data_IF_057522239818
#
_entry.id   IF_057522239818
#
_cell.length_a   1.000
_cell.length_b   1.000
_cell.length_c   1.000
_cell.angle_alpha   90.00
_cell.angle_beta   90.00
_cell.angle_gamma   90.00
#
_symmetry.space_group_name_H-M   'P 1'
#
loop_
_entity.id
_entity.type
_entity.pdbx_description
1 polymer ?
#
# COMPACT_ATOMS: atom_id res chain seq x y z
N UNK A 1 15.49 11.79 -11.40
CA UNK A 1 16.27 10.47 -11.43
C UNK A 1 15.54 9.09 -11.05
N UNK A 2 14.43 8.73 -11.82
CA UNK A 2 13.42 7.85 -11.46
C UNK A 2 14.44 6.60 -11.12
N UNK A 3 14.27 6.44 -9.53
CA UNK A 3 15.07 5.21 -9.19
C UNK A 3 14.12 3.80 -9.21
N UNK A 4 14.34 3.23 -10.36
CA UNK A 4 13.59 1.72 -10.97
C UNK A 4 12.89 1.19 -9.63
N UNK A 5 11.60 1.97 -9.40
CA UNK A 5 10.13 1.07 -8.60
C UNK A 5 10.95 -0.70 -8.55
N UNK A 6 11.50 -0.72 -7.20
CA UNK A 6 11.85 -2.31 -7.29
C UNK A 6 10.67 -2.46 -7.40
N UNK A 7 10.04 -3.64 -7.90
CA UNK A 7 8.93 -4.09 -7.95
C UNK A 7 8.74 -5.83 -6.84
N UNK A 8 9.12 -5.34 -6.40
CA UNK A 8 9.11 -6.08 -4.56
C UNK A 8 7.56 -5.68 -4.08
N UNK A 9 6.91 -6.65 -4.23
CA UNK A 9 5.48 -6.24 -2.76
C UNK A 9 5.72 -6.89 -1.23
N UNK A 10 5.32 -6.29 -0.71
CA UNK A 10 5.05 -6.82 0.87
C UNK A 10 3.41 -7.48 1.03
N UNK A 11 3.52 -9.71 1.00
CA UNK A 11 2.36 -9.53 1.72
C UNK A 11 2.03 -10.07 2.93
N UNK A 12 1.27 -9.39 3.79
CA UNK A 12 0.67 -10.09 5.13
C UNK A 12 -0.68 -11.46 4.78
N UNK A 13 0.09 -12.52 5.12
CA UNK A 13 -0.54 -13.46 5.14
C UNK A 13 -1.54 -13.47 6.44
N UNK A 14 -2.84 -13.71 6.54
CA UNK A 14 -3.91 -13.80 7.80
C UNK A 14 -5.16 -14.49 7.86
N UNK A 15 -5.53 -15.27 9.15
CA UNK A 15 -6.70 -15.57 8.80
C UNK A 15 -7.72 -14.92 8.73
N UNK A 16 -8.73 -14.81 7.70
CA UNK A 16 -10.01 -14.82 7.12
C UNK A 16 -11.16 -14.86 7.96
N UNK A 17 -11.37 -16.32 7.67
CA UNK A 17 -12.42 -17.15 8.73
C UNK A 17 -11.70 -18.31 8.92
N UNK A 18 -12.39 -19.20 10.44
CA UNK A 18 -11.94 -20.74 10.38
C UNK A 18 -10.99 -21.51 9.25
N UNK A 19 -11.41 -21.53 8.28
CA UNK A 19 -10.99 -22.26 6.85
C UNK A 19 -10.64 -21.51 6.03
N UNK A 20 -10.18 -20.12 6.37
CA UNK A 20 -10.08 -19.36 4.94
C UNK A 20 -8.63 -18.39 5.51
N UNK A 21 -7.72 -18.26 3.95
CA UNK A 21 -6.98 -17.56 4.16
C UNK A 21 -6.65 -16.37 3.24
N UNK A 22 -5.91 -15.10 3.67
CA UNK A 22 -6.26 -13.86 3.29
C UNK A 22 -5.00 -13.40 3.21
N UNK A 23 -4.86 -13.08 1.90
CA UNK A 23 -3.36 -12.18 1.34
C UNK A 23 -3.12 -10.75 1.03
N UNK A 24 -3.32 -10.36 1.42
CA UNK A 24 -2.88 -8.71 1.77
C UNK A 24 -1.60 -8.04 1.19
N UNK A 25 -1.81 -7.31 0.10
CA UNK A 25 -0.77 -6.79 -0.74
C UNK A 25 -0.41 -5.24 -0.36
N UNK A 26 1.01 -5.08 -0.22
CA UNK A 26 1.11 -3.92 0.01
C UNK A 26 2.66 -3.06 -0.74
N UNK A 27 2.07 -1.79 -1.45
CA UNK A 27 3.43 -1.65 -2.10
C UNK A 27 5.04 -1.31 -1.30
N UNK A 28 6.19 -1.45 -1.53
CA UNK A 28 7.48 -1.41 -0.92
C UNK A 28 8.34 -0.43 -1.25
N UNK A 29 8.92 0.62 -0.90
CA UNK A 29 9.07 1.71 -1.06
C UNK A 29 10.56 1.86 -1.14
N UNK A 30 11.87 1.98 -1.39
CA UNK A 30 12.97 1.63 -1.89
C UNK A 30 13.31 3.31 -0.72
N UNK A 31 14.25 3.46 0.28
CA UNK A 31 14.50 4.31 0.76
C UNK A 31 15.92 4.91 0.71
N UNK A 32 16.46 6.14 1.04
CA UNK A 32 17.84 6.96 0.25
C UNK A 32 19.20 5.38 0.82
N UNK A 33 18.37 4.94 2.08
CA UNK A 33 19.35 4.09 2.83
C UNK A 33 19.72 2.78 2.08
N UNK A 34 18.81 2.50 1.06
CA UNK A 34 19.06 1.24 0.37
C UNK A 34 17.86 0.31 1.39
N UNK A 35 16.90 0.85 2.04
CA UNK A 35 16.41 -0.19 3.18
C UNK A 35 14.72 -0.08 2.15
N UNK A 36 14.24 -0.86 2.49
CA UNK A 36 12.30 -0.98 2.32
C UNK A 36 11.66 -0.12 3.47
N UNK A 37 10.64 0.98 3.02
CA UNK A 37 9.82 1.29 3.94
C UNK A 37 8.84 0.08 3.62
N UNK A 38 7.88 -0.11 4.70
CA UNK A 38 6.32 -0.42 4.39
C UNK A 38 5.95 0.07 4.54
N UNK A 39 4.43 0.35 3.31
CA UNK A 39 3.69 0.99 3.20
C UNK A 39 2.74 0.54 3.46
N UNK A 40 1.72 0.39 4.55
CA UNK A 40 0.65 -0.06 4.71
C UNK A 40 -0.59 -0.11 3.62
N UNK A 41 -0.92 0.72 2.88
CA UNK A 41 -1.38 0.66 1.96
C UNK A 41 -1.53 -0.38 0.81
N UNK A 42 -3.15 -0.07 1.15
CA UNK A 42 -3.73 -2.03 0.02
C UNK A 42 -3.64 -1.82 -1.25
N UNK A 43 -2.92 -2.32 -2.18
CA UNK A 43 -2.82 -2.76 -3.33
C UNK A 43 -3.73 -3.67 -3.80
N UNK A 44 -3.65 -4.53 -3.31
CA UNK A 44 -4.98 -6.20 -4.05
C UNK A 44 -5.19 -6.84 -2.07
N UNK A 45 -6.04 -7.63 -2.35
CA UNK A 45 -6.26 -9.01 -1.65
C UNK A 45 -7.46 -10.09 -2.36
N UNK A 46 -6.74 -11.11 -1.95
CA UNK A 46 -6.50 -12.33 -2.59
C UNK A 46 -7.02 -13.59 -1.38
N UNK A 47 -8.48 -13.85 -1.74
CA UNK A 47 -8.48 -15.26 -1.00
C UNK A 47 -7.82 -16.59 -1.08
N UNK A 48 -6.63 -17.02 -0.47
CA UNK A 48 -6.06 -18.45 -0.54
C UNK A 48 -6.78 -19.09 -0.62
N UNK A 49 -6.37 -20.36 -1.76
CA UNK A 49 -7.07 -22.11 -0.69
C UNK A 49 -6.87 -22.33 0.46
N UNK A 50 -7.63 -23.04 1.03
CA UNK A 50 -7.43 -23.67 2.16
C UNK A 50 -6.39 -25.30 2.16
N UNK A 51 -5.46 -25.07 2.76
CA UNK A 51 -4.70 -25.98 2.11
C UNK A 51 -4.38 -26.96 3.49
N UNK A 52 -4.18 -28.15 4.08
CA UNK A 52 -4.35 -29.54 4.96
C UNK A 52 -3.41 -28.95 5.66
N UNK A 53 -2.05 -28.42 5.19
CA UNK A 53 -0.96 -27.77 5.95
C UNK A 53 -0.79 -26.52 6.30
N UNK A 54 -1.01 -25.62 6.81
CA UNK A 54 -1.23 -23.98 6.55
C UNK A 54 0.41 -23.80 7.43
N UNK A 55 1.39 -23.04 6.66
CA UNK A 55 2.19 -22.12 7.20
C UNK A 55 1.56 -20.94 7.84
N UNK A 56 1.67 -20.97 9.38
CA UNK A 56 0.82 -20.38 10.08
C UNK A 56 0.95 -18.55 9.48
N UNK A 57 0.08 -17.72 10.23
CA UNK A 57 0.08 -16.07 9.74
C UNK A 57 1.14 -15.76 9.85
N UNK A 58 1.72 -15.36 8.44
CA UNK A 58 3.07 -14.46 7.84
C UNK A 58 2.45 -13.58 7.91
N UNK A 59 3.91 -12.09 8.45
CA UNK A 59 3.99 -10.82 8.15
C UNK A 59 5.47 -10.06 6.92
N UNK A 60 5.09 -9.35 5.96
CA UNK A 60 5.89 -8.68 5.38
C UNK A 60 6.75 -10.14 4.26
N UNK A 61 5.76 -11.19 3.84
CA UNK A 61 6.96 -11.89 2.99
C UNK A 61 6.73 -10.95 1.59
N UNK A 62 8.18 -10.89 1.29
CA UNK A 62 8.80 -10.21 0.14
C UNK A 62 8.25 -11.06 -0.80
N UNK A 63 7.86 -10.80 -1.80
CA UNK A 63 6.81 -10.85 -2.95
C UNK A 63 7.91 -10.77 -4.66
N UNK A 64 8.37 -10.95 -5.52
CA UNK A 64 8.95 -10.75 -6.54
C UNK A 64 8.94 -11.30 -7.99
N UNK A 65 7.69 -11.62 -7.90
CA UNK A 65 7.47 -12.31 -9.44
C UNK A 65 6.21 -12.89 -9.64
N UNK A 66 5.82 -12.65 -10.39
CA UNK A 66 4.18 -13.61 -11.25
C UNK A 66 4.37 -15.24 -11.61
N UNK A 67 5.86 -15.72 -11.08
CA UNK A 67 6.15 -17.00 -11.54
C UNK A 67 5.64 -17.98 -10.45
N UNK A 68 5.28 -18.97 -10.02
CA UNK A 68 4.95 -19.52 -8.80
C UNK A 68 5.57 -20.61 -8.70
N UNK A 69 7.01 -20.42 -9.60
CA UNK A 69 8.26 -21.85 -9.16
C UNK A 69 9.48 -20.66 -8.91
N UNK A 70 8.94 -19.40 -8.67
CA UNK A 70 9.89 -18.37 -8.19
C UNK A 70 10.63 -18.88 -6.87
N UNK A 71 11.51 -18.72 -6.41
CA UNK A 71 12.27 -19.35 -4.94
C UNK A 71 11.30 -18.87 -3.55
N UNK A 72 10.86 -16.82 -4.07
CA UNK A 72 9.78 -16.50 -2.93
C UNK A 72 8.97 -16.90 -2.45
N UNK A 73 8.69 -18.15 -2.79
CA UNK A 73 7.60 -19.19 -2.51
C UNK A 73 7.87 -20.46 -1.92
N UNK A 74 8.94 -20.32 -1.70
CA UNK A 74 10.12 -21.97 -1.29
C UNK A 74 8.95 -22.57 0.07
N UNK A 75 8.64 -21.46 1.14
CA UNK A 75 8.23 -21.55 2.70
C UNK A 75 6.95 -21.90 2.37
N UNK A 76 5.98 -21.38 1.06
CA UNK A 76 4.85 -21.33 0.71
C UNK A 76 3.94 -21.72 -0.02
N UNK A 77 4.77 -22.96 -0.91
CA UNK A 77 4.46 -23.87 -2.28
C UNK A 77 3.19 -24.32 -2.14
N UNK A 78 2.59 -24.44 -1.34
CA UNK A 78 0.98 -24.72 -1.56
C UNK A 78 0.02 -23.39 -2.11
N UNK A 79 0.40 -22.28 -1.95
CA UNK A 79 -0.06 -21.42 -2.19
C UNK A 79 0.34 -20.26 -3.31
N UNK A 80 1.72 -21.22 -3.59
CA UNK A 80 2.64 -20.64 -4.84
C UNK A 80 1.53 -19.53 -6.02
N UNK A 81 1.07 -20.36 -6.39
CA UNK A 81 0.15 -20.00 -7.29
C UNK A 81 -1.38 -19.09 -7.62
N UNK A 82 -1.88 -18.90 -6.07
CA UNK A 82 -2.64 -17.66 -6.00
C UNK A 82 -1.56 -16.69 -5.28
N UNK A 83 -0.51 -16.99 -4.77
CA UNK A 83 0.01 -15.94 -4.32
C UNK A 83 1.08 -14.85 -5.56
N UNK A 84 1.46 -15.87 -6.66
CA UNK A 84 1.87 -15.20 -7.78
C UNK A 84 1.49 -14.29 -8.73
N UNK A 85 -0.54 -15.23 -8.80
CA UNK A 85 -1.04 -14.31 -9.32
C UNK A 85 -2.18 -13.10 -9.11
N UNK A 86 -1.73 -12.83 -7.46
CA UNK A 86 -2.28 -12.08 -6.60
C UNK A 86 -0.88 -10.78 -6.82
N UNK A 87 0.26 -11.25 -7.16
CA UNK A 87 1.31 -10.61 -7.00
C UNK A 87 1.36 -9.77 -8.38
N UNK A 88 1.06 -10.46 -9.41
CA UNK A 88 0.50 -9.64 -10.81
C UNK A 88 -0.86 -8.60 -10.56
N UNK A 89 -1.70 -9.08 -10.02
CA UNK A 89 -2.85 -8.19 -10.08
C UNK A 89 -2.81 -7.02 -9.20
N UNK A 90 -1.16 -6.99 -7.87
CA UNK A 90 -1.41 -6.10 -7.66
C UNK A 90 -0.29 -5.02 -7.83
N UNK A 91 0.51 -5.45 -8.50
CA UNK A 91 0.98 -4.83 -9.87
C UNK A 91 0.48 -4.29 -10.31
N UNK A 92 -0.64 -4.45 -11.18
CA UNK A 92 -1.32 -4.02 -12.18
C UNK A 92 -1.98 -2.85 -11.77
N UNK A 93 -2.30 -3.09 -10.33
CA UNK A 93 -2.87 -1.75 -9.52
C UNK A 93 -2.04 -0.64 -9.10
N UNK A 94 -1.24 -1.41 -8.84
CA UNK A 94 -0.05 -0.03 -8.37
C UNK A 94 0.37 0.67 -9.98
N UNK A 95 0.61 0.17 -11.23
CA UNK A 95 1.35 0.82 -12.21
C UNK A 95 -0.05 1.76 -12.75
N UNK A 96 -1.08 0.92 -12.31
CA UNK A 96 -2.66 1.91 -13.00
C UNK A 96 -2.66 3.37 -12.17
N UNK A 97 -2.55 3.04 -10.65
CA UNK A 97 -2.21 4.22 -10.15
C UNK A 97 -1.07 5.13 -10.14
N UNK A 98 -0.24 4.81 -11.08
CA UNK A 98 1.11 5.47 -11.13
C UNK A 98 1.03 6.48 -12.43
N UNK A 99 0.08 5.26 -13.56
CA UNK A 99 -0.24 6.04 -14.68
C UNK A 99 -1.32 6.99 -14.57
N UNK A 100 -2.29 7.20 -13.35
CA UNK A 100 -3.18 8.30 -13.53
C UNK A 100 -2.79 9.24 -12.41
N UNK A 101 -1.52 9.52 -12.77
CA UNK A 101 -0.68 10.94 -12.51
C UNK A 101 0.37 11.07 -13.55
N UNK A 102 0.39 11.97 -14.43
CA UNK A 102 1.10 13.30 -14.79
C UNK A 102 -0.25 14.24 -14.54
N UNK A 103 -0.51 14.71 -12.92
CA UNK A 103 -1.55 15.91 -13.06
C UNK A 103 -0.70 16.59 -14.35
N UNK A 104 -2.04 17.47 -14.71
CA UNK A 104 -1.57 18.00 -15.83
C UNK A 104 -1.46 19.19 -15.12
N UNK A 105 -0.44 20.06 -15.74
CA UNK A 105 0.06 21.30 -15.63
C UNK A 105 -0.87 22.66 -14.74
N UNK A 106 -2.19 22.33 -15.64
CA UNK A 106 -3.04 23.52 -15.27
C UNK A 106 -4.11 23.03 -13.90
N UNK A 107 -3.96 21.37 -13.92
CA UNK A 107 -4.37 20.58 -12.41
C UNK A 107 -3.73 21.31 -10.93
N UNK A 108 -2.10 20.94 -11.17
CA UNK A 108 -1.53 22.06 -10.62
C UNK A 108 -1.18 23.03 -10.45
N UNK A 109 -1.70 24.19 -11.26
CA UNK A 109 -1.95 25.51 -10.90
C UNK A 109 -3.13 25.72 -10.14
N UNK A 110 -4.30 24.82 -10.26
CA UNK A 110 -5.60 24.83 -9.79
C UNK A 110 -5.18 24.57 -8.15
N UNK A 111 -4.49 23.23 -8.03
CA UNK A 111 -4.21 23.10 -6.92
C UNK A 111 -3.21 24.08 -5.70
N UNK A 112 -2.58 25.13 -6.53
CA UNK A 112 -1.81 26.14 -5.83
C UNK A 112 -2.36 27.10 -5.35
N UNK A 113 -3.96 27.29 -6.04
CA UNK A 113 -4.37 28.35 -5.41
C UNK A 113 -5.03 28.14 -4.56
N UNK A 114 -5.76 26.79 -3.67
CA UNK A 114 -5.85 26.45 -2.98
C UNK A 114 -5.22 25.95 -1.48
N UNK A 115 -4.04 26.15 -1.80
CA UNK A 115 -3.18 25.39 -1.13
C UNK A 115 -2.09 26.31 -0.29
N UNK A 116 -2.17 26.71 0.85
CA UNK A 116 -1.94 27.91 1.92
C UNK A 116 0.27 26.70 2.02
N UNK A 117 1.21 26.90 1.04
CA UNK A 117 2.23 26.40 1.76
C UNK A 117 3.18 27.26 2.31
N UNK A 118 2.97 26.87 4.01
CA UNK A 118 3.99 26.95 5.18
C UNK A 118 5.26 27.01 4.87
N UNK A 119 6.46 27.60 4.59
CA UNK A 119 8.08 27.49 4.84
C UNK A 119 8.13 26.60 6.39
N UNK A 120 9.02 25.76 5.99
CA UNK A 120 9.85 25.26 7.48
C UNK A 120 10.06 25.87 8.60
N UNK A 121 10.18 27.29 8.36
CA UNK A 121 10.40 27.98 9.35
C UNK A 121 9.24 29.12 9.97
N UNK A 122 8.26 28.55 9.92
CA UNK A 122 7.03 29.23 10.63
C UNK A 122 6.01 28.15 11.03
N UNK A 123 6.57 26.55 11.38
CA UNK A 123 6.05 25.77 11.98
C UNK A 123 5.57 26.00 13.06
N UNK A 124 6.58 26.93 14.26
CA UNK A 124 6.50 27.35 15.40
C UNK A 124 4.98 27.57 16.18
N UNK A 125 4.05 28.92 14.98
CA UNK A 125 3.33 28.98 15.60
C UNK A 125 2.11 28.18 15.56
N UNK A 126 2.01 26.79 14.91
CA UNK A 126 0.77 26.47 14.73
C UNK A 126 0.36 25.66 15.63
N UNK A 127 0.11 25.67 16.90
CA UNK A 127 -0.20 25.12 18.15
C UNK A 127 -1.63 24.91 17.79
N UNK A 128 -2.47 23.75 17.48
CA UNK A 128 -3.83 23.44 17.90
C UNK A 128 -4.89 24.11 18.21
N UNK A 129 -5.66 25.15 17.44
CA UNK A 129 -6.78 25.94 17.71
C UNK A 129 -7.68 25.09 16.86
N UNK A 130 -8.01 23.45 17.57
CA UNK A 130 -9.50 22.73 16.48
C UNK A 130 -10.07 22.17 18.07
N UNK A 131 -10.50 23.14 18.75
CA UNK A 131 -11.59 22.28 19.60
C UNK A 131 -13.15 23.62 19.62
N UNK A 132 -13.32 23.40 19.01
CA UNK A 132 -15.27 24.20 18.88
C UNK A 132 -16.01 23.54 17.23
N UNK A 133 -15.78 22.72 17.00
CA UNK A 133 -17.58 22.24 16.53
C UNK A 133 -18.27 20.92 17.79
N UNK A 134 -19.43 21.45 18.03
CA UNK A 134 -20.60 22.10 17.17
C UNK A 134 -21.38 22.49 18.68
N UNK A 135 -22.44 23.74 18.28
CA UNK A 135 -23.39 23.41 18.02
C UNK A 135 -24.44 24.91 17.80
N UNK A 136 -24.60 24.49 16.69
CA UNK A 136 -25.67 25.59 16.50
C UNK A 136 -27.19 25.17 16.38
N UNK A 137 -28.28 25.80 16.72
CA UNK A 137 -28.74 26.33 15.77
C UNK A 137 -29.71 27.59 16.48
N UNK A 138 -30.05 28.55 15.34
CA UNK A 138 -30.84 29.98 15.56
C UNK A 138 -32.38 29.77 15.92
N UNK A 139 -32.85 30.83 16.74
CA UNK A 139 -34.49 30.94 16.18
C UNK A 139 -35.45 30.65 17.47
N UNK A 140 -36.22 31.97 18.20
CA UNK A 140 -36.83 32.23 19.09
C UNK A 140 -37.07 33.50 20.15
#
# INVERSE_FOLDING_TARGET
MNTPTSRALAVELHPHSPAGWMATYYPMVETPAGRWAEVTWTLHQRLLPDPADVPGPARWLEVRSGDPTHPCYAQHRAWAGALAAGYAAALAAHDAEDLEQPLSAQDAERLREGTIVVPAGQLSEWVLDDLQEETAPSHG
#
